data_IF_494868976237
#
_entry.id   IF_494868976237
#
_cell.length_a   1.000
_cell.length_b   1.000
_cell.length_c   1.000
_cell.angle_alpha   90.00
_cell.angle_beta   90.00
_cell.angle_gamma   90.00
#
_symmetry.space_group_name_H-M   'P 1'
#
loop_
_entity.id
_entity.type
_entity.pdbx_description
1 polymer ?
#
# COMPACT_ATOMS: atom_id res chain seq x y z
N UNK A 1 27.67 80.20 6.56
CA UNK A 1 26.43 81.12 7.33
C UNK A 1 25.67 80.06 7.86
N UNK A 2 25.21 79.60 9.04
CA UNK A 2 24.16 79.90 9.63
C UNK A 2 23.43 78.37 9.74
N UNK A 3 23.08 77.48 10.56
CA UNK A 3 22.80 77.90 11.84
C UNK A 3 22.50 76.52 12.39
N UNK A 4 22.24 75.62 12.95
CA UNK A 4 21.98 75.08 14.38
C UNK A 4 20.25 75.18 14.50
N UNK A 5 19.88 74.20 14.73
CA UNK A 5 18.67 73.85 16.09
C UNK A 5 18.76 72.31 16.22
N UNK A 6 19.56 71.86 17.38
CA UNK A 6 18.95 70.95 18.33
C UNK A 6 17.92 70.72 19.01
N UNK A 7 16.59 69.99 18.92
CA UNK A 7 15.34 69.64 19.88
C UNK A 7 15.78 68.38 20.07
N UNK A 8 16.58 68.34 21.30
CA UNK A 8 16.28 67.07 22.51
C UNK A 8 14.68 66.84 22.72
N UNK A 9 13.60 65.82 22.84
CA UNK A 9 12.92 65.79 23.70
C UNK A 9 12.93 64.35 24.44
N UNK A 10 12.39 64.31 25.37
CA UNK A 10 12.82 63.59 26.33
C UNK A 10 11.83 62.56 26.37
N UNK A 11 12.25 61.41 26.95
CA UNK A 11 11.12 60.32 27.04
C UNK A 11 10.26 60.31 28.35
N UNK A 12 9.39 59.72 28.31
CA UNK A 12 9.55 59.09 29.62
C UNK A 12 9.23 57.28 29.72
N UNK A 13 10.01 57.19 30.75
CA UNK A 13 9.38 55.84 31.37
C UNK A 13 8.20 55.71 31.73
N UNK A 14 7.07 54.60 31.90
CA UNK A 14 6.92 53.42 32.63
C UNK A 14 5.94 52.06 32.15
N UNK A 15 6.08 51.73 33.04
CA UNK A 15 4.77 50.18 33.09
C UNK A 15 5.42 49.19 32.44
N UNK A 16 6.32 48.50 32.75
CA UNK A 16 5.98 47.05 32.93
C UNK A 16 5.01 45.92 33.14
N UNK A 17 4.82 45.58 31.89
CA UNK A 17 3.42 44.43 32.34
C UNK A 17 4.14 43.72 31.20
N UNK A 18 5.24 42.45 31.98
CA UNK A 18 4.83 41.13 31.68
C UNK A 18 3.83 40.07 31.09
N UNK A 19 3.47 39.74 30.52
CA UNK A 19 2.95 38.87 29.92
C UNK A 19 3.11 37.61 29.33
N UNK A 20 4.00 36.72 29.98
CA UNK A 20 4.77 35.70 29.37
C UNK A 20 3.50 34.87 28.81
N UNK A 21 3.55 35.33 27.66
CA UNK A 21 2.75 33.93 26.39
C UNK A 21 3.54 32.93 26.29
N UNK A 22 3.11 31.66 27.06
CA UNK A 22 3.01 30.43 27.54
C UNK A 22 2.97 29.80 26.18
N UNK A 23 4.04 29.34 25.66
CA UNK A 23 3.93 28.93 24.17
C UNK A 23 3.16 27.48 24.99
N UNK A 24 1.84 26.44 24.72
CA UNK A 24 1.75 24.89 25.06
C UNK A 24 2.84 24.55 24.05
N UNK A 25 3.13 23.73 24.56
CA UNK A 25 4.22 22.80 24.39
C UNK A 25 3.56 22.08 23.32
N UNK A 26 3.98 21.87 22.13
CA UNK A 26 2.93 20.71 21.54
C UNK A 26 3.89 19.57 21.79
N UNK A 27 2.52 18.94 22.37
CA UNK A 27 2.68 17.57 22.59
C UNK A 27 2.35 16.90 21.55
N UNK A 28 3.72 16.51 21.12
CA UNK A 28 4.03 15.35 19.75
C UNK A 28 2.70 14.05 20.32
N UNK A 29 2.22 14.27 20.03
CA UNK A 29 1.00 12.92 19.87
C UNK A 29 1.63 12.00 19.07
N UNK A 30 2.32 11.11 19.22
CA UNK A 30 2.31 9.95 18.07
C UNK A 30 1.27 9.29 18.35
N UNK A 31 0.55 9.35 17.74
CA UNK A 31 -1.06 8.30 17.69
C UNK A 31 -0.35 6.94 16.91
N UNK A 32 0.44 6.32 18.32
CA UNK A 32 0.11 4.84 17.80
C UNK A 32 -1.05 4.36 17.21
N UNK A 33 -1.25 4.27 15.97
CA UNK A 33 -2.52 3.47 15.44
C UNK A 33 -2.43 1.89 16.28
N UNK A 34 -3.15 1.86 16.40
CA UNK A 34 -3.42 0.58 17.40
C UNK A 34 -3.87 -0.45 16.26
N UNK A 35 -3.17 -1.61 16.18
CA UNK A 35 -3.64 -2.48 14.98
C UNK A 35 -4.82 -3.29 15.68
N UNK A 36 -5.87 -2.86 15.04
CA UNK A 36 -6.92 -3.29 15.31
C UNK A 36 -6.96 -5.26 14.70
N UNK A 37 -7.13 -5.88 15.85
CA UNK A 37 -6.94 -7.32 15.43
C UNK A 37 -7.99 -7.96 14.13
N UNK A 38 -7.06 -7.96 13.32
CA UNK A 38 -8.09 -8.81 12.22
C UNK A 38 -8.48 -10.03 12.46
N UNK A 39 -9.18 -10.52 13.43
CA UNK A 39 -9.44 -11.53 13.65
C UNK A 39 -10.68 -12.39 13.61
N UNK A 40 -11.70 -11.83 12.98
CA UNK A 40 -13.22 -12.68 12.39
C UNK A 40 -12.55 -13.68 11.63
N UNK A 41 -12.75 -14.84 12.22
CA UNK A 41 -12.82 -16.06 11.49
C UNK A 41 -14.28 -15.81 10.37
N UNK A 42 -14.03 -15.49 9.66
CA UNK A 42 -14.92 -15.37 8.12
C UNK A 42 -15.39 -16.55 7.59
N UNK A 43 -15.95 -17.26 7.81
CA UNK A 43 -16.77 -19.02 6.91
C UNK A 43 -16.20 -18.55 5.86
N UNK A 44 -14.92 -19.26 5.08
CA UNK A 44 -14.47 -19.28 4.00
C UNK A 44 -15.59 -19.97 3.17
N UNK A 45 -15.71 -19.14 2.02
CA UNK A 45 -16.97 -19.71 0.97
C UNK A 45 -16.43 -21.10 0.01
N UNK A 46 -16.96 -21.81 -0.14
CA UNK A 46 -16.50 -23.25 -0.62
C UNK A 46 -15.42 -22.79 -2.11
N UNK A 47 -16.34 -21.76 -2.90
CA UNK A 47 -15.41 -20.83 -3.78
C UNK A 47 -13.73 -20.76 -3.64
N UNK A 48 -13.62 -20.29 -2.59
CA UNK A 48 -12.44 -19.81 -1.95
C UNK A 48 -11.10 -21.11 -2.28
N UNK A 49 -11.86 -22.41 -2.00
CA UNK A 49 -10.72 -23.28 -2.49
C UNK A 49 -10.79 -24.04 -3.80
N UNK A 50 -12.07 -23.41 -4.44
CA UNK A 50 -11.98 -23.67 -5.95
C UNK A 50 -11.59 -23.20 -6.71
N UNK A 51 -11.84 -21.38 -6.19
CA UNK A 51 -10.12 -20.05 -7.15
C UNK A 51 -8.94 -20.68 -7.38
N UNK A 52 -8.20 -20.74 -6.66
CA UNK A 52 -6.85 -21.37 -6.58
C UNK A 52 -6.71 -22.63 -7.23
N UNK A 53 -7.35 -23.42 -7.08
CA UNK A 53 -7.53 -24.73 -8.13
C UNK A 53 -7.64 -24.65 -9.30
N UNK A 54 -8.72 -23.93 -10.23
CA UNK A 54 -8.92 -23.80 -11.19
C UNK A 54 -8.38 -22.51 -11.71
N UNK A 55 -7.85 -21.78 -11.08
CA UNK A 55 -7.01 -20.66 -11.60
C UNK A 55 -5.59 -21.25 -12.23
N UNK A 56 -4.67 -22.13 -10.89
CA UNK A 56 -3.88 -22.80 -11.28
C UNK A 56 -3.83 -23.70 -12.84
N UNK A 57 -5.34 -24.62 -12.90
CA UNK A 57 -5.19 -25.63 -14.38
C UNK A 57 -5.13 -24.66 -15.46
N UNK A 58 -6.16 -23.45 -15.39
CA UNK A 58 -6.69 -22.79 -16.53
C UNK A 58 -4.91 -21.79 -17.14
N UNK A 59 -4.13 -21.32 -16.29
CA UNK A 59 -2.87 -20.86 -16.51
C UNK A 59 -1.76 -22.24 -16.79
N UNK A 60 -1.87 -23.37 -16.17
CA UNK A 60 -1.16 -25.27 -16.79
C UNK A 60 -1.53 -25.17 -18.51
N UNK A 61 -3.40 -25.09 -18.59
CA UNK A 61 -3.50 -25.34 -20.08
C UNK A 61 -3.20 -23.74 -20.67
N UNK A 62 -2.72 -22.50 -20.51
CA UNK A 62 -2.49 -21.67 -21.23
C UNK A 62 -1.19 -21.56 -21.75
N UNK A 63 -0.23 -22.19 -20.46
CA UNK A 63 1.10 -22.35 -21.06
C UNK A 63 1.73 -23.02 -22.11
N UNK A 64 0.62 -24.52 -22.21
CA UNK A 64 0.46 -25.73 -22.91
C UNK A 64 0.36 -24.71 -24.17
N UNK A 65 -0.77 -24.05 -24.18
CA UNK A 65 -1.77 -23.49 -25.71
C UNK A 65 -0.73 -22.61 -25.93
N UNK A 66 0.92 -22.19 -25.51
CA UNK A 66 1.09 -21.08 -26.04
C UNK A 66 0.52 -19.77 -26.01
N UNK A 67 -0.92 -19.61 -25.13
CA UNK A 67 -1.06 -18.30 -25.43
C UNK A 67 -0.42 -17.54 -24.45
N UNK A 68 0.13 -15.63 -25.34
CA UNK A 68 1.32 -15.92 -23.83
C UNK A 68 0.59 -14.41 -23.25
N UNK A 69 -1.21 -14.54 -22.85
CA UNK A 69 -1.12 -13.38 -21.83
C UNK A 69 -1.32 -14.06 -20.13
N UNK A 70 -0.48 -13.10 -19.97
CA UNK A 70 -0.04 -12.87 -18.33
C UNK A 70 -1.69 -12.90 -17.57
N UNK A 71 -2.17 -11.81 -18.35
CA UNK A 71 -3.72 -11.19 -17.63
C UNK A 71 -5.09 -12.34 -17.59
N UNK A 72 -4.83 -13.25 -18.80
CA UNK A 72 -6.14 -14.26 -18.85
C UNK A 72 -6.72 -14.90 -17.45
N UNK A 73 -5.51 -15.74 -16.98
CA UNK A 73 -5.78 -16.65 -15.73
C UNK A 73 -6.58 -16.08 -14.85
N UNK A 74 -6.05 -14.27 -14.53
CA UNK A 74 -6.31 -13.33 -13.31
C UNK A 74 -7.91 -12.91 -13.93
N UNK A 75 -8.71 -12.70 -15.45
CA UNK A 75 -9.80 -12.65 -15.69
C UNK A 75 -10.39 -13.71 -15.55
N UNK A 76 -10.70 -14.81 -15.48
CA UNK A 76 -11.06 -16.27 -15.34
C UNK A 76 -11.32 -15.97 -13.84
N UNK A 77 -10.25 -15.83 -13.04
CA UNK A 77 -10.00 -15.60 -11.32
C UNK A 77 -11.33 -14.51 -10.94
N UNK A 78 -11.18 -13.18 -11.55
CA UNK A 78 -11.79 -12.76 -11.02
C UNK A 78 -13.44 -13.11 -11.17
N UNK A 79 -13.87 -13.38 -12.28
CA UNK A 79 -15.08 -13.74 -13.00
C UNK A 79 -15.82 -14.61 -12.03
N UNK A 80 -14.83 -15.70 -11.29
CA UNK A 80 -15.67 -17.11 -10.31
C UNK A 80 -15.37 -16.49 -9.34
N UNK A 81 -13.95 -15.64 -8.98
CA UNK A 81 -14.60 -15.41 -7.33
C UNK A 81 -14.19 -13.85 -7.12
N UNK A 82 -14.92 -12.59 -7.58
CA UNK A 82 -14.43 -11.28 -7.52
C UNK A 82 -13.45 -10.95 -6.02
N UNK A 83 -14.24 -11.52 -5.16
CA UNK A 83 -13.31 -11.37 -3.64
C UNK A 83 -12.01 -11.80 -3.51
N UNK A 84 -11.63 -12.65 -4.40
CA UNK A 84 -10.50 -13.48 -3.89
C UNK A 84 -9.04 -12.99 -3.95
N UNK A 85 -8.68 -11.56 -4.34
CA UNK A 85 -7.86 -10.34 -4.56
C UNK A 85 -7.70 -9.86 -3.19
N UNK A 86 -9.09 -9.47 -2.77
CA UNK A 86 -9.01 -8.95 -1.12
C UNK A 86 -8.34 -9.95 -0.20
N UNK A 87 -9.71 -10.94 -0.31
CA UNK A 87 -9.19 -11.69 0.40
C UNK A 87 -8.15 -12.74 0.53
N UNK A 88 -7.06 -12.65 -0.15
CA UNK A 88 -6.07 -13.12 -0.60
C UNK A 88 -4.82 -12.21 0.24
N UNK A 89 -5.44 -11.40 -0.23
CA UNK A 89 -4.17 -9.37 0.36
C UNK A 89 -4.70 -9.75 1.77
N UNK A 90 -5.84 -9.64 2.05
CA UNK A 90 -6.58 -8.82 3.73
C UNK A 90 -5.74 -9.99 4.89
N UNK A 91 -5.00 -11.31 4.03
CA UNK A 91 -4.24 -12.19 5.11
C UNK A 91 -2.95 -11.99 5.27
N UNK A 92 -2.13 -10.74 4.75
CA UNK A 92 -0.74 -10.68 4.91
C UNK A 92 -0.82 -9.68 6.25
N UNK A 93 -0.23 -9.72 7.22
CA UNK A 93 -0.29 -9.53 8.82
C UNK A 93 0.33 -7.99 8.68
N UNK A 94 0.95 -7.91 8.02
CA UNK A 94 1.57 -6.09 7.61
C UNK A 94 0.69 -5.59 6.33
N UNK A 95 0.21 -6.25 5.90
CA UNK A 95 -0.60 -5.56 4.63
C UNK A 95 -0.35 -5.12 3.60
N UNK A 96 -0.73 -4.15 2.81
CA UNK A 96 -0.17 -3.66 1.21
C UNK A 96 0.08 -2.30 1.17
N UNK A 97 1.60 -2.21 0.24
CA UNK A 97 2.01 -1.38 0.55
C UNK A 97 1.86 -0.92 -1.58
N UNK A 98 0.96 0.22 -2.11
CA UNK A 98 0.79 -0.34 -3.33
C UNK A 98 1.93 1.25 -3.88
N UNK A 99 2.57 0.90 -5.05
CA UNK A 99 3.48 1.62 -5.51
C UNK A 99 2.77 2.72 -6.82
N UNK A 100 2.62 3.38 -6.82
CA UNK A 100 1.79 3.99 -8.08
C UNK A 100 2.55 5.29 -8.77
N UNK A 101 2.72 5.46 -9.52
CA UNK A 101 3.30 6.80 -10.47
C UNK A 101 3.80 6.68 -12.19
N UNK A 102 3.91 7.79 -12.68
CA UNK A 102 4.54 7.74 -14.15
C UNK A 102 5.61 6.57 -14.54
N UNK A 103 5.96 7.23 -13.61
CA UNK A 103 7.86 7.05 -13.68
C UNK A 103 8.49 6.05 -12.52
N UNK A 104 9.49 5.33 -12.55
CA UNK A 104 10.53 4.60 -11.24
C UNK A 104 9.53 3.58 -10.46
N UNK A 105 8.57 3.15 -10.99
CA UNK A 105 7.24 2.23 -10.08
C UNK A 105 8.02 0.99 -10.15
N UNK A 106 8.75 0.20 -10.82
CA UNK A 106 9.35 -1.33 -10.68
C UNK A 106 10.57 -1.32 -10.08
N UNK A 107 11.71 0.02 -9.83
CA UNK A 107 12.80 0.45 -9.44
C UNK A 107 12.31 0.47 -7.61
N UNK A 108 10.86 1.48 -7.34
CA UNK A 108 11.09 1.71 -6.37
C UNK A 108 10.07 0.80 -4.80
N UNK A 109 9.31 -0.26 -6.19
CA UNK A 109 8.69 -1.48 -5.47
C UNK A 109 9.76 -2.67 -5.48
N UNK A 110 10.77 -2.62 -6.65
CA UNK A 110 11.99 -3.78 -6.00
C UNK A 110 12.96 -3.02 -4.95
N UNK A 111 13.28 -1.90 -4.53
CA UNK A 111 13.64 -1.45 -3.75
C UNK A 111 13.40 -1.76 -1.86
N UNK A 112 11.78 -1.28 -2.19
CA UNK A 112 11.26 -1.44 -1.42
C UNK A 112 10.89 -2.96 -1.07
N UNK A 113 10.59 -3.59 -1.30
CA UNK A 113 10.38 -5.59 -1.16
C UNK A 113 12.07 -5.49 -0.88
N UNK A 114 13.52 -5.39 -1.32
CA UNK A 114 14.25 -5.72 -0.96
C UNK A 114 14.89 -5.45 0.69
N UNK A 115 14.56 -3.99 0.79
CA UNK A 115 14.64 -3.69 2.12
C UNK A 115 13.85 -4.32 2.89
N UNK A 116 12.86 -4.71 2.93
CA UNK A 116 12.18 -5.66 3.47
C UNK A 116 12.65 -6.78 4.17
N UNK A 117 13.03 -7.89 2.83
CA UNK A 117 13.25 -8.59 2.76
C UNK A 117 14.79 -8.79 3.54
N UNK A 118 15.42 -7.71 3.56
CA UNK A 118 16.64 -7.60 4.59
C UNK A 118 16.21 -7.73 6.02
N UNK A 119 15.16 -7.14 6.54
CA UNK A 119 14.30 -6.92 7.58
C UNK A 119 14.29 -8.29 7.67
N UNK A 120 14.19 -9.54 7.46
CA UNK A 120 13.37 -10.33 7.59
C UNK A 120 12.58 -11.41 7.31
N UNK A 121 11.37 -10.00 6.19
CA UNK A 121 9.96 -10.05 5.93
C UNK A 121 9.83 -11.04 4.45
N UNK A 122 9.09 -11.79 4.69
CA UNK A 122 8.63 -12.61 3.35
C UNK A 122 7.68 -11.07 2.45
N UNK A 123 8.46 -10.47 1.49
CA UNK A 123 7.57 -9.80 0.59
C UNK A 123 6.83 -10.64 -0.41
N UNK A 124 5.82 -10.02 -0.66
CA UNK A 124 5.36 -10.55 -2.50
C UNK A 124 5.05 -9.25 -3.38
N UNK A 125 5.76 -8.97 -4.33
CA UNK A 125 5.44 -8.38 -5.62
C UNK A 125 4.99 -9.42 -6.60
N UNK A 126 4.32 -8.28 -7.43
CA UNK A 126 3.94 -8.51 -8.79
C UNK A 126 4.72 -8.43 -9.99
N UNK A 127 4.88 -9.74 -10.89
CA UNK A 127 5.57 -9.14 -11.82
C UNK A 127 5.82 -7.69 -12.42
N UNK A 128 6.89 -7.68 -13.58
CA UNK A 128 7.08 -6.35 -14.30
C UNK A 128 6.15 -6.63 -15.46
N UNK A 129 5.35 -5.33 -15.71
CA UNK A 129 4.47 -5.40 -16.70
C UNK A 129 3.00 -6.33 -16.16
N UNK A 130 2.90 -6.38 -15.38
CA UNK A 130 1.67 -7.12 -14.64
C UNK A 130 0.99 -6.04 -13.52
N UNK A 131 1.46 -4.45 -14.42
CA UNK A 131 0.88 -3.59 -13.38
C UNK A 131 -0.65 -3.06 -13.46
N UNK A 132 -1.50 -4.24 -13.78
CA UNK A 132 -2.56 -4.05 -13.38
C UNK A 132 -3.58 -5.19 -12.67
N UNK A 133 -4.65 -4.28 -12.10
CA UNK A 133 -5.48 -5.55 -11.57
C UNK A 133 -4.82 -7.22 -11.80
N UNK A 134 -5.48 -7.40 -13.12
CA UNK A 134 -5.58 -8.92 -13.43
C UNK A 134 -4.52 -9.60 -13.33
N UNK A 135 -3.27 -8.43 -13.34
CA UNK A 135 -2.09 -9.26 -13.39
C UNK A 135 -1.49 -9.75 -12.12
N UNK A 136 -1.80 -8.69 -10.80
CA UNK A 136 -2.10 -9.06 -9.37
C UNK A 136 -2.33 -10.04 -9.31
N UNK A 137 -3.91 -10.38 -9.63
CA UNK A 137 -4.77 -11.71 -9.36
C UNK A 137 -3.87 -12.91 -10.01
N UNK A 138 -3.32 -12.85 -11.13
CA UNK A 138 -2.21 -14.06 -11.87
C UNK A 138 -1.03 -14.29 -11.12
N UNK A 139 -0.36 -13.29 -10.53
CA UNK A 139 0.68 -13.29 -9.63
C UNK A 139 0.74 -13.98 -8.33
N UNK A 140 -0.71 -13.82 -7.83
CA UNK A 140 -1.36 -14.49 -6.75
C UNK A 140 -2.05 -15.72 -6.89
N UNK A 141 -2.27 -15.92 -7.73
CA UNK A 141 -2.27 -17.57 -8.53
C UNK A 141 -1.16 -18.53 -8.19
N UNK A 142 0.09 -17.89 -9.13
CA UNK A 142 1.27 -18.26 -8.79
C UNK A 142 1.81 -18.43 -7.45
N UNK A 143 1.66 -18.10 -6.51
CA UNK A 143 2.30 -18.53 -4.78
C UNK A 143 1.08 -18.30 -3.78
N UNK A 144 0.11 -18.78 -4.46
CA UNK A 144 -0.98 -18.74 -3.15
C UNK A 144 -1.03 -20.70 -3.32
N UNK A 145 -1.23 -21.25 -1.71
CA UNK A 145 -1.72 -23.06 -2.02
C UNK A 145 -2.92 -22.97 -2.62
N UNK A 146 -2.92 -24.58 -2.93
CA UNK A 146 -4.40 -25.03 -3.16
C UNK A 146 -5.29 -24.53 -1.92
N UNK A 147 -4.90 -24.55 -0.96
CA UNK A 147 -6.06 -23.45 0.04
C UNK A 147 -6.11 -21.88 0.44
N UNK A 148 -5.43 -21.47 -0.75
CA UNK A 148 -5.72 -20.21 -1.01
C UNK A 148 -4.72 -19.11 -0.20
N UNK A 149 -4.07 -19.80 0.70
CA UNK A 149 -2.87 -18.99 1.66
C UNK A 149 -1.67 -18.80 0.86
N UNK A 150 -1.30 -17.41 1.05
CA UNK A 150 -0.30 -16.80 0.44
C UNK A 150 0.75 -16.75 1.40
N UNK A 151 1.99 -17.40 1.07
CA UNK A 151 2.95 -17.33 2.23
C UNK A 151 3.84 -16.03 2.31
N UNK A 152 3.51 -14.56 2.38
CA UNK A 152 3.87 -13.32 2.84
C UNK A 152 3.48 -12.75 4.05
N UNK A 153 4.39 -11.89 4.61
CA UNK A 153 4.18 -10.70 5.89
C UNK A 153 3.42 -9.68 5.48
N UNK A 154 4.28 -9.19 3.68
CA UNK A 154 4.01 -7.93 3.43
C UNK A 154 3.61 -8.11 1.82
N UNK A 155 2.88 -7.32 1.34
CA UNK A 155 2.56 -7.48 -0.40
C UNK A 155 3.61 -6.05 -0.73
N UNK A 156 4.25 -5.94 -2.14
CA UNK A 156 4.41 -4.81 -2.47
C UNK A 156 4.22 -4.39 -3.73
N UNK A 157 3.11 -3.76 -4.27
CA UNK A 157 2.83 -3.95 -5.64
C UNK A 157 2.85 -2.58 -6.42
N UNK A 158 3.21 -3.02 -7.74
CA UNK A 158 3.17 -2.03 -8.13
C UNK A 158 1.46 -1.79 -9.80
N UNK A 159 1.61 -0.86 -9.57
CA UNK A 159 0.14 -0.80 -10.46
C UNK A 159 -0.20 0.81 -11.35
N UNK A 160 -0.42 0.80 -12.02
CA UNK A 160 -0.55 1.95 -12.97
C UNK A 160 -1.78 2.81 -12.54
N UNK A 161 -2.06 4.18 -12.53
CA UNK A 161 -2.61 5.10 -11.98
C UNK A 161 -4.13 5.12 -12.52
N UNK A 162 -4.19 4.19 -13.74
CA UNK A 162 -5.68 3.90 -14.09
C UNK A 162 -6.61 3.27 -13.25
N UNK A 163 -5.59 2.10 -12.54
CA UNK A 163 -6.01 0.98 -12.08
C UNK A 163 -6.15 0.86 -10.44
N UNK A 164 -5.16 2.01 -10.09
CA UNK A 164 -5.00 2.08 -8.59
C UNK A 164 -6.08 2.99 -7.90
N UNK A 165 -7.22 3.43 -8.76
CA UNK A 165 -8.12 3.74 -7.95
C UNK A 165 -9.12 2.82 -7.19
N UNK A 166 -9.45 1.75 -8.51
CA UNK A 166 -10.44 0.17 -8.22
C UNK A 166 -10.08 -0.23 -7.54
N UNK A 167 -8.49 -0.21 -7.50
CA UNK A 167 -7.58 -1.66 -6.53
C UNK A 167 -7.89 -1.25 -5.21
N UNK A 168 -7.43 0.12 -4.82
CA UNK A 168 -7.43 0.88 -3.49
C UNK A 168 -8.99 0.29 -3.53
N UNK A 169 -10.19 1.03 -3.71
CA UNK A 169 -11.53 0.28 -2.97
C UNK A 169 -11.58 -1.35 -3.02
N UNK A 170 -11.11 -2.28 -3.40
CA UNK A 170 -11.05 -3.73 -3.23
C UNK A 170 -10.29 -4.03 -2.10
N UNK A 171 -8.58 -3.64 -2.06
CA UNK A 171 -7.86 -3.98 -1.10
C UNK A 171 -7.65 -3.12 0.43
N UNK A 172 -7.90 -1.54 -0.04
CA UNK A 172 -7.60 -0.92 1.51
C UNK A 172 -6.12 -1.07 1.67
N UNK A 173 -5.07 -0.71 0.59
CA UNK A 173 -3.82 -0.83 1.14
C UNK A 173 -3.64 -0.19 2.40
N UNK A 174 -2.66 -0.54 3.09
CA UNK A 174 -2.24 0.39 4.47
C UNK A 174 -1.39 1.25 4.04
N UNK A 175 -0.72 0.98 3.16
CA UNK A 175 0.75 2.19 2.72
C UNK A 175 0.43 2.54 1.16
#
# INVERSE_FOLDING_TARGET
MMASRNTTVQEPADARRSSAVRQPAAENQTTVMEASPVGAKTRRPWHAFATPLIGKAVRKAARLAHSGGSAFPGKIAETIDPGFLARTLGQLPLGVVLVSGTNGKTTTTRMVASALENLGLKAFTNPTGSNFTRGVVSALLDRVTLGGRLDADIAVLELDEAYAVHFVRQVKPRY
#
